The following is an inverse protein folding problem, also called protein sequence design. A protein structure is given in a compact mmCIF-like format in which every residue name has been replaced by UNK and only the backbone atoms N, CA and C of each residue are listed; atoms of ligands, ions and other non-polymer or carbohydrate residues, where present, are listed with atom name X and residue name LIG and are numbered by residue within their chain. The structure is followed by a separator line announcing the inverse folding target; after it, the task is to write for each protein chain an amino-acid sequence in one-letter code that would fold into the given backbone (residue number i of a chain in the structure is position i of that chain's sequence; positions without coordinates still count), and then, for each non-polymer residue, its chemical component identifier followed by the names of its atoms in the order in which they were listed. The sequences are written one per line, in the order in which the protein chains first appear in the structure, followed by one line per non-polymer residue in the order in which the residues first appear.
data_IF_747805215014
#
_entry.id   IF_747805215014
#
_cell.length_a   1.000
_cell.length_b   1.000
_cell.length_c   1.000
_cell.angle_alpha   90.00
_cell.angle_beta   90.00
_cell.angle_gamma   90.00
#
_symmetry.space_group_name_H-M   'P 1'
#
loop_
_entity.id
_entity.type
_entity.pdbx_description
1 polymer ?
#
# COMPACT_ATOMS: atom_id res chain seq x y z
N UNK A 1 -24.77 15.52 -1.26
CA UNK A 1 -23.81 15.61 -0.58
C UNK A 1 -22.30 14.91 -1.57
N UNK A 2 -21.36 15.99 -2.06
CA UNK A 2 -20.46 16.22 -2.75
C UNK A 2 -19.56 15.29 -1.91
N UNK A 3 -18.57 14.43 -2.80
CA UNK A 3 -17.36 13.33 -2.04
C UNK A 3 -16.27 14.28 -1.87
N UNK A 4 -15.74 14.59 -1.13
CA UNK A 4 -14.33 14.94 -0.72
C UNK A 4 -13.21 13.97 -0.11
N UNK A 5 -12.49 13.94 -1.34
CA UNK A 5 -11.61 12.76 -1.74
C UNK A 5 -10.14 13.33 -0.93
N UNK A 6 -9.84 14.55 -0.43
CA UNK A 6 -8.70 15.14 0.17
C UNK A 6 -8.92 14.78 1.63
N UNK A 7 -10.11 15.16 2.49
CA UNK A 7 -10.13 14.74 3.63
C UNK A 7 -10.22 12.75 3.74
N UNK A 8 -11.28 12.24 2.78
CA UNK A 8 -11.38 11.24 2.79
C UNK A 8 -9.82 10.66 2.97
N UNK A 9 -8.96 10.86 2.02
CA UNK A 9 -7.96 10.12 1.78
C UNK A 9 -6.94 10.50 2.94
N UNK A 10 -6.48 11.74 3.13
CA UNK A 10 -5.70 12.16 4.37
C UNK A 10 -6.32 11.42 5.77
N UNK A 11 -7.32 10.86 5.64
CA UNK A 11 -8.22 10.49 7.32
C UNK A 11 -7.29 9.24 7.22
N UNK A 12 -7.95 8.44 5.98
CA UNK A 12 -7.17 6.99 6.13
C UNK A 12 -5.52 6.65 6.32
N UNK A 13 -5.05 7.33 5.24
CA UNK A 13 -3.30 7.56 5.39
C UNK A 13 -3.25 7.96 6.99
N UNK A 14 -3.39 8.70 7.64
CA UNK A 14 -3.49 9.03 9.03
C UNK A 14 -3.69 8.16 9.92
N UNK A 15 -4.79 7.53 9.69
CA UNK A 15 -5.45 5.92 10.46
C UNK A 15 -4.36 4.86 9.94
N UNK A 16 -3.87 4.35 9.33
CA UNK A 16 -3.25 3.65 8.71
C UNK A 16 -2.18 3.60 9.31
N UNK A 17 -1.19 4.70 8.95
CA UNK A 17 0.30 5.25 9.55
C UNK A 17 -0.13 5.04 11.23
N UNK A 18 -1.15 5.38 11.53
CA UNK A 18 -1.17 5.49 13.42
C UNK A 18 -0.98 4.25 13.85
N UNK A 19 -1.60 3.17 12.90
CA UNK A 19 -2.05 2.16 13.62
C UNK A 19 -1.18 0.77 13.05
N UNK A 20 -0.12 1.29 12.33
CA UNK A 20 0.98 0.46 12.13
C UNK A 20 -0.41 -0.65 10.63
N UNK A 21 -1.01 -0.48 10.30
CA UNK A 21 -1.89 -1.38 9.65
C UNK A 21 -1.55 -2.43 8.64
N UNK A 22 -0.27 -1.51 8.25
CA UNK A 22 0.43 -2.84 7.01
C UNK A 22 1.97 -3.04 7.38
N UNK A 23 2.26 -3.26 8.83
CA UNK A 23 3.32 -3.44 9.24
C UNK A 23 3.13 -5.24 9.20
N UNK A 24 4.44 -5.95 8.91
CA UNK A 24 3.89 -7.32 8.90
C UNK A 24 4.22 -7.94 9.73
N UNK A 25 4.08 -8.80 10.24
CA UNK A 25 4.04 -9.62 11.97
C UNK A 25 4.86 -11.04 11.62
N UNK A 26 6.41 -11.23 11.95
CA UNK A 26 7.22 -12.39 12.12
C UNK A 26 6.50 -13.60 12.97
N UNK A 27 6.29 -15.16 12.59
CA UNK A 27 5.74 -15.96 13.35
C UNK A 27 4.27 -15.68 13.40
N UNK A 28 3.87 -14.98 13.08
CA UNK A 28 2.44 -15.28 12.55
C UNK A 28 1.55 -16.86 12.38
N UNK A 29 0.66 -17.15 12.52
CA UNK A 29 0.04 -18.68 12.10
C UNK A 29 -0.42 -18.21 10.86
N UNK A 30 -0.95 -17.08 9.98
CA UNK A 30 -1.31 -17.12 8.57
C UNK A 30 -0.15 -17.68 7.89
N UNK A 31 -0.45 -17.73 6.99
CA UNK A 31 0.20 -18.38 5.51
C UNK A 31 1.26 -16.92 5.16
N UNK A 32 2.49 -16.86 4.97
CA UNK A 32 3.49 -15.85 4.67
C UNK A 32 3.08 -15.57 3.18
N UNK A 33 2.71 -14.36 2.98
CA UNK A 33 2.70 -13.91 1.45
C UNK A 33 3.49 -12.91 1.21
N UNK A 34 4.28 -12.42 0.43
CA UNK A 34 5.19 -11.46 0.03
C UNK A 34 5.61 -10.65 -1.51
N UNK A 35 4.85 -9.58 -1.93
CA UNK A 35 4.47 -9.01 -3.26
C UNK A 35 6.06 -7.77 -2.75
N UNK A 36 6.31 -7.82 -4.23
CA UNK A 36 7.54 -6.95 -4.18
C UNK A 36 7.87 -6.08 -5.66
N UNK A 37 7.48 -4.88 -5.96
CA UNK A 37 7.73 -4.61 -6.83
C UNK A 37 8.95 -3.63 -7.41
N UNK A 38 9.68 -3.34 -8.38
CA UNK A 38 10.60 -3.07 -9.00
C UNK A 38 10.86 -1.71 -7.69
N UNK A 39 11.81 -1.17 -7.17
CA UNK A 39 12.23 -0.15 -6.41
C UNK A 39 12.80 0.97 -7.55
N UNK A 40 12.27 2.18 -7.26
CA UNK A 40 12.50 3.56 -8.44
C UNK A 40 14.15 3.56 -8.18
N UNK A 41 14.98 4.01 -8.59
CA UNK A 41 16.19 4.74 -9.07
C UNK A 41 15.92 6.08 -8.38
N UNK A 42 16.58 6.60 -7.64
CA UNK A 42 16.48 8.12 -7.14
C UNK A 42 16.78 9.03 -8.37
N UNK A 43 15.81 9.03 -9.25
CA UNK A 43 16.29 10.33 -10.19
C UNK A 43 15.88 11.61 -10.08
N UNK A 44 16.02 12.35 -8.95
CA UNK A 44 15.67 13.84 -8.60
C UNK A 44 13.98 14.40 -9.27
N UNK A 45 13.45 13.75 -9.81
CA UNK A 45 12.38 14.15 -10.56
C UNK A 45 11.06 13.72 -10.07
N UNK A 46 11.23 13.34 -9.36
CA UNK A 46 9.95 12.59 -8.33
C UNK A 46 9.30 11.32 -8.44
N UNK A 47 7.93 11.10 -8.92
CA UNK A 47 7.56 9.46 -9.28
C UNK A 47 6.82 10.31 -11.09
N UNK A 48 7.43 9.89 -11.71
CA UNK A 48 6.53 9.85 -13.31
C UNK A 48 5.71 8.47 -13.34
N UNK A 49 4.56 9.03 -14.16
CA UNK A 49 3.13 8.39 -14.39
C UNK A 49 3.50 6.80 -14.43
N UNK A 50 4.04 5.74 -15.30
CA UNK A 50 5.11 4.72 -15.19
C UNK A 50 5.69 4.08 -14.29
N UNK A 51 5.51 4.90 -12.71
CA UNK A 51 5.92 4.23 -11.18
C UNK A 51 4.43 3.68 -10.59
N UNK A 52 3.48 4.68 -10.76
CA UNK A 52 2.26 4.42 -9.64
C UNK A 52 1.28 3.51 -10.39
N UNK A 53 1.81 2.94 -12.51
CA UNK A 53 1.44 2.22 -12.56
C UNK A 53 1.35 0.57 -11.73
N UNK A 54 3.37 0.34 -11.41
CA UNK A 54 3.29 -0.94 -11.03
C UNK A 54 3.14 -1.00 -9.57
N UNK A 55 3.31 0.15 -9.02
CA UNK A 55 2.68 0.45 -7.41
C UNK A 55 1.73 -0.07 -6.91
N UNK A 56 0.63 0.72 -7.54
CA UNK A 56 -0.72 0.64 -7.22
C UNK A 56 -1.05 -0.93 -7.87
N UNK A 57 -0.67 -1.77 -8.90
CA UNK A 57 -1.17 -2.84 -9.20
C UNK A 57 -0.19 -3.71 -7.97
N UNK A 58 0.62 -3.60 -7.67
CA UNK A 58 1.46 -4.84 -6.59
C UNK A 58 0.42 -4.11 -4.63
N UNK A 59 0.02 -2.99 -4.90
CA UNK A 59 -0.36 -2.72 -3.80
C UNK A 59 -2.01 -2.96 -3.43
N UNK A 60 -3.02 -3.43 -4.71
CA UNK A 60 -4.06 -4.02 -4.93
C UNK A 60 -3.95 -5.42 -4.71
N UNK A 61 -2.58 -6.10 -5.02
CA UNK A 61 -2.73 -7.48 -4.98
C UNK A 61 -1.98 -7.62 -3.65
N UNK A 62 -1.35 -6.84 -2.48
CA UNK A 62 -0.94 -7.00 -1.68
C UNK A 62 -2.09 -6.99 -0.66
N UNK A 63 -3.39 -6.14 -1.03
CA UNK A 63 -4.64 -5.93 -0.11
C UNK A 63 -5.43 -6.79 -0.15
N UNK A 64 -5.32 -7.18 -1.54
CA UNK A 64 -6.32 -8.62 -1.83
C UNK A 64 -5.54 -9.81 -0.93
N UNK A 65 -4.77 -10.33 -0.86
CA UNK A 65 -4.36 -11.29 -0.64
C UNK A 65 -4.12 -11.37 1.33
N UNK A 66 -4.13 -10.00 1.85
CA UNK A 66 -3.93 -9.74 2.70
C UNK A 66 -6.09 -10.31 3.59
N UNK A 67 -6.34 -9.82 2.41
CA UNK A 67 -8.09 -9.91 2.79
C UNK A 67 -8.17 -11.55 2.19
N UNK A 68 -7.48 -12.39 2.06
CA UNK A 68 -7.60 -13.48 1.79
C UNK A 68 -7.32 -14.45 2.81
N UNK A 69 -6.38 -13.56 4.03
CA UNK A 69 -6.01 -14.20 5.45
C UNK A 69 -5.00 -14.42 5.12
N UNK A 70 -3.96 -14.28 4.04
CA UNK A 70 -2.47 -14.57 4.34
C UNK A 70 -1.89 -12.94 5.03
#
# INVERSE_FOLDING_TARGET
MEYNFRETEKKWQDYWQKNNTFEAITGSAKPKYYVLDMFPYPSGAGLHVGHPLGYIASDIYSRYMRHQGY
#
